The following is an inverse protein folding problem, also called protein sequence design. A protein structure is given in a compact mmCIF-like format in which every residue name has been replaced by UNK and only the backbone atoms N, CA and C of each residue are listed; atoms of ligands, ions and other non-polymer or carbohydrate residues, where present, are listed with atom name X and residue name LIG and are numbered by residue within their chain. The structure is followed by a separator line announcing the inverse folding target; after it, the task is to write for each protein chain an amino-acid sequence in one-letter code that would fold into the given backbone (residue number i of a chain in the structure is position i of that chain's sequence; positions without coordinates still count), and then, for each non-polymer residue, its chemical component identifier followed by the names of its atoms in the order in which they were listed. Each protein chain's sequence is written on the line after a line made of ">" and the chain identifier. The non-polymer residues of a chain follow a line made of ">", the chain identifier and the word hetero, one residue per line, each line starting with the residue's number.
data_IF_710027967682
#
_entry.id   IF_710027967682
#
_cell.length_a   1.000
_cell.length_b   1.000
_cell.length_c   1.000
_cell.angle_alpha   90.00
_cell.angle_beta   90.00
_cell.angle_gamma   90.00
#
_symmetry.space_group_name_H-M   'P 1'
#
loop_
_entity.id
_entity.type
_entity.pdbx_description
1 polymer ?
#
# COMPACT_ATOMS: atom_id res chain seq x y z
N UNK A 1 -21.15 -22.70 3.25
CA UNK A 1 -21.36 -22.50 4.53
C UNK A 1 -21.35 -20.87 5.13
N UNK A 2 -22.97 -20.92 5.56
CA UNK A 2 -22.94 -19.29 5.74
C UNK A 2 -22.54 -19.17 7.26
N UNK A 3 -21.53 -18.27 7.37
CA UNK A 3 -20.85 -17.77 8.74
C UNK A 3 -21.69 -16.80 9.28
N UNK A 4 -22.00 -16.07 8.65
CA UNK A 4 -22.83 -15.06 8.95
C UNK A 4 -23.76 -14.47 8.48
N UNK A 5 -25.38 -13.93 9.06
CA UNK A 5 -26.02 -13.68 7.79
C UNK A 5 -25.84 -12.57 7.02
N UNK A 6 -26.28 -12.36 5.93
CA UNK A 6 -26.23 -11.72 4.53
C UNK A 6 -25.89 -9.92 4.91
N UNK A 7 -24.93 -9.64 4.78
CA UNK A 7 -24.59 -8.06 5.25
C UNK A 7 -24.08 -8.07 6.44
N UNK A 8 -24.28 -9.19 7.51
CA UNK A 8 -23.29 -9.10 9.00
C UNK A 8 -21.69 -8.93 8.81
N UNK A 9 -21.29 -9.25 7.63
CA UNK A 9 -19.41 -9.08 7.88
C UNK A 9 -18.90 -7.96 8.31
N UNK A 10 -19.99 -7.01 8.59
CA UNK A 10 -19.41 -6.23 9.38
C UNK A 10 -20.09 -6.21 11.33
N UNK A 11 -19.74 -6.43 11.89
CA UNK A 11 -19.97 -6.48 13.37
C UNK A 11 -20.21 -4.51 13.92
N UNK A 12 -21.59 -4.27 13.85
CA UNK A 12 -21.61 -2.84 13.64
C UNK A 12 -21.70 -2.32 15.51
N UNK A 13 -20.79 -1.36 15.29
CA UNK A 13 -21.26 -1.15 16.87
C UNK A 13 -22.76 -0.45 17.04
N UNK A 14 -23.28 0.32 16.14
CA UNK A 14 -24.37 0.74 16.48
C UNK A 14 -25.55 0.43 14.72
N UNK A 15 -26.49 -0.32 15.12
CA UNK A 15 -27.77 -0.85 14.38
C UNK A 15 -27.71 -0.28 13.17
N UNK A 16 -27.61 1.26 13.28
CA UNK A 16 -27.59 2.39 12.31
C UNK A 16 -25.89 2.52 11.31
N UNK A 17 -25.16 1.49 11.99
CA UNK A 17 -23.64 1.70 10.95
C UNK A 17 -22.70 0.91 10.12
N UNK A 18 -23.98 0.77 9.34
CA UNK A 18 -23.84 -0.44 8.06
C UNK A 18 -22.34 -0.05 7.21
N UNK A 19 -22.47 -0.78 6.62
CA UNK A 19 -21.63 -0.62 5.12
C UNK A 19 -22.06 0.61 4.42
N UNK A 20 -23.75 0.93 3.93
CA UNK A 20 -24.06 1.78 3.53
C UNK A 20 -23.52 3.36 4.25
N UNK A 21 -23.45 3.57 5.64
CA UNK A 21 -23.21 4.49 6.50
C UNK A 21 -21.81 4.94 6.55
N UNK A 22 -21.10 4.29 6.37
CA UNK A 22 -19.69 4.23 6.03
C UNK A 22 -18.96 4.81 4.59
N UNK A 23 -20.14 4.01 3.57
CA UNK A 23 -19.88 4.29 1.82
C UNK A 23 -20.50 5.97 1.90
N UNK A 24 -21.55 5.91 2.70
CA UNK A 24 -21.90 7.65 2.02
C UNK A 24 -21.17 8.31 3.19
N UNK A 25 -20.76 8.47 3.67
CA UNK A 25 -19.32 9.66 4.74
C UNK A 25 -18.50 9.51 3.53
N UNK A 26 -17.34 8.67 3.31
CA UNK A 26 -16.43 8.71 2.25
C UNK A 26 -16.89 9.57 0.76
N UNK A 27 -18.26 9.41 0.00
CA UNK A 27 -18.62 9.97 -0.52
C UNK A 27 -19.33 11.64 -0.09
N UNK A 28 -19.56 11.36 0.77
CA UNK A 28 -20.20 13.36 1.47
C UNK A 28 -18.76 13.84 1.89
N UNK A 29 -17.80 13.56 2.53
CA UNK A 29 -16.27 13.98 2.35
C UNK A 29 -15.23 14.28 1.38
N UNK A 30 -15.87 13.68 0.08
CA UNK A 30 -15.22 13.50 -1.10
C UNK A 30 -13.60 13.02 -1.32
N UNK A 31 -13.62 12.03 -0.07
CA UNK A 31 -12.22 11.07 0.23
C UNK A 31 -12.28 10.00 -0.84
N UNK A 32 -13.14 9.45 -1.25
CA UNK A 32 -13.37 8.47 -2.14
C UNK A 32 -14.41 8.20 -3.02
N UNK A 33 -14.14 7.56 -4.20
CA UNK A 33 -15.17 7.12 -5.35
C UNK A 33 -15.43 5.40 -4.81
N UNK A 34 -16.64 5.05 -5.05
CA UNK A 34 -16.49 3.63 -5.10
C UNK A 34 -17.93 2.99 -6.11
N UNK A 35 -17.07 2.57 -6.68
CA UNK A 35 -18.19 2.32 -8.09
C UNK A 35 -18.04 0.49 -8.13
N UNK A 36 -19.10 0.25 -8.68
CA UNK A 36 -19.96 -1.53 -8.49
C UNK A 36 -19.43 -1.41 -9.78
N UNK A 37 -18.96 -3.14 -9.94
CA UNK A 37 -18.49 -3.45 -11.39
C UNK A 37 -18.99 -4.32 -11.26
N UNK A 38 -20.08 -4.45 -12.05
CA UNK A 38 -21.63 -5.89 -12.40
C UNK A 38 -21.69 -6.58 -13.56
N UNK A 39 -21.60 -7.82 -13.43
CA UNK A 39 -21.94 -8.64 -14.50
C UNK A 39 -22.73 -8.48 -15.16
N UNK A 40 -23.31 -7.84 -16.11
CA UNK A 40 -24.61 -7.51 -16.86
C UNK A 40 -25.18 -8.54 -17.79
N UNK A 41 -24.54 -9.31 -17.72
CA UNK A 41 -25.30 -11.14 -18.43
C UNK A 41 -25.82 -12.04 -17.56
N UNK A 42 -25.15 -11.82 -16.17
CA UNK A 42 -26.45 -13.09 -14.98
C UNK A 42 -27.72 -11.87 -15.16
N UNK A 43 -28.31 -13.19 -14.97
CA UNK A 43 -29.81 -12.61 -14.08
C UNK A 43 -30.22 -13.37 -13.06
N UNK A 44 -30.17 -12.24 -12.08
CA UNK A 44 -29.92 -10.81 -12.00
C UNK A 44 -28.82 -10.44 -12.09
N UNK A 45 -28.30 -9.47 -12.41
CA UNK A 45 -26.93 -8.57 -12.14
C UNK A 45 -26.37 -8.82 -10.90
N UNK A 46 -24.51 -9.64 -11.28
CA UNK A 46 -24.28 -9.84 -9.70
C UNK A 46 -23.23 -8.87 -9.34
N UNK A 47 -22.68 -8.14 -8.54
CA UNK A 47 -21.31 -7.53 -8.39
C UNK A 47 -20.21 -8.35 -8.01
N UNK A 48 -19.36 -8.21 -9.30
CA UNK A 48 -18.17 -9.09 -9.22
C UNK A 48 -17.17 -8.22 -8.47
N UNK A 49 -16.98 -6.94 -8.25
CA UNK A 49 -15.98 -6.53 -7.56
C UNK A 49 -16.16 -4.76 -7.27
N UNK A 50 -15.84 -4.19 -6.25
CA UNK A 50 -15.66 -3.37 -6.03
C UNK A 50 -14.75 -2.03 -6.85
N UNK A 51 -14.92 -1.00 -7.22
CA UNK A 51 -13.64 -0.39 -7.32
C UNK A 51 -14.02 0.57 -6.11
N UNK A 52 -12.75 0.98 -5.21
CA UNK A 52 -12.27 2.33 -4.32
C UNK A 52 -11.20 2.99 -5.22
N UNK A 53 -11.64 4.20 -5.64
CA UNK A 53 -10.52 5.24 -5.56
C UNK A 53 -10.52 6.32 -4.62
N UNK A 54 -9.29 6.43 -4.49
CA UNK A 54 -8.84 7.10 -2.46
C UNK A 54 -8.51 8.58 -3.37
N UNK A 55 -9.44 9.63 -3.25
CA UNK A 55 -9.77 10.98 -3.68
C UNK A 55 -8.45 12.00 -3.15
N UNK A 56 -8.64 11.66 -1.98
CA UNK A 56 -8.29 12.77 -0.75
C UNK A 56 -7.99 12.19 0.43
N UNK A 57 -8.02 13.09 1.71
CA UNK A 57 -8.53 13.11 3.18
C UNK A 57 -8.94 14.06 3.51
N UNK A 58 -9.65 13.90 4.73
CA UNK A 58 -10.02 15.48 5.48
C UNK A 58 -9.18 15.36 6.35
N UNK A 59 -8.29 16.59 6.82
CA UNK A 59 -7.50 16.93 8.16
C UNK A 59 -7.87 16.97 9.50
N UNK A 60 -7.39 16.30 9.93
CA UNK A 60 -8.22 17.09 11.80
C UNK A 60 -8.29 18.74 11.62
N UNK A 61 -7.15 19.25 11.06
CA UNK A 61 -7.48 20.81 11.04
C UNK A 61 -9.00 21.32 10.36
N UNK A 62 -9.09 21.09 8.99
CA UNK A 62 -10.77 20.97 8.50
C UNK A 62 -11.50 20.43 9.02
N UNK A 63 -11.38 19.17 10.08
CA UNK A 63 -12.97 19.08 10.44
C UNK A 63 -12.99 19.48 12.14
N UNK A 64 -12.04 20.29 12.43
CA UNK A 64 -11.94 20.83 13.91
C UNK A 64 -12.38 19.97 14.80
N UNK A 65 -12.97 19.95 16.07
CA UNK A 65 -12.19 19.14 17.11
C UNK A 65 -13.51 17.75 16.68
N UNK A 66 -12.11 16.52 16.84
CA UNK A 66 -12.78 15.09 16.18
C UNK A 66 -14.21 14.63 16.14
N UNK A 67 -14.59 15.20 17.66
CA UNK A 67 -15.81 14.64 18.27
C UNK A 67 -16.91 15.76 17.88
N UNK A 68 -16.48 16.49 16.89
CA UNK A 68 -17.52 17.46 16.02
C UNK A 68 -18.50 16.27 15.34
N UNK A 69 -19.20 16.43 15.33
CA UNK A 69 -21.03 15.47 14.65
C UNK A 69 -20.71 16.54 13.22
N UNK A 70 -20.84 15.68 12.63
CA UNK A 70 -22.02 16.31 10.91
C UNK A 70 -22.61 15.21 10.25
N UNK A 71 -23.72 16.58 9.83
CA UNK A 71 -25.21 15.47 9.40
C UNK A 71 -25.05 14.56 8.13
N UNK A 72 -25.40 13.62 7.80
CA UNK A 72 -24.97 12.60 6.98
C UNK A 72 -26.37 13.20 5.71
N UNK A 73 -25.94 13.80 5.01
CA UNK A 73 -26.89 14.23 4.12
C UNK A 73 -27.58 13.01 2.89
N UNK A 74 -26.34 12.77 2.34
CA UNK A 74 -26.94 11.58 1.09
C UNK A 74 -27.66 10.40 1.17
N UNK A 75 -27.55 10.41 2.89
CA UNK A 75 -28.72 9.27 3.43
C UNK A 75 -30.17 9.38 3.80
N UNK A 76 -30.93 9.69 2.68
CA UNK A 76 -32.00 10.19 2.84
C UNK A 76 -32.96 9.46 3.77
N UNK A 77 -33.71 10.37 4.61
CA UNK A 77 -34.71 9.89 6.01
C UNK A 77 -34.07 9.52 7.09
N UNK A 78 -33.06 9.30 7.34
CA UNK A 78 -31.75 9.38 8.31
C UNK A 78 -31.21 10.76 9.29
N UNK A 79 -31.58 10.79 10.41
CA UNK A 79 -30.40 12.06 10.91
C UNK A 79 -29.49 11.10 11.79
N UNK A 80 -28.88 11.09 10.75
CA UNK A 80 -27.51 10.24 11.11
C UNK A 80 -25.99 11.24 10.98
N UNK A 81 -25.58 11.15 12.37
CA UNK A 81 -24.30 12.16 12.18
C UNK A 81 -22.80 10.74 12.55
N UNK A 82 -22.15 11.69 12.01
CA UNK A 82 -20.93 10.92 12.39
C UNK A 82 -19.59 11.89 12.94
N UNK A 83 -18.51 11.48 13.50
CA UNK A 83 -17.49 12.08 14.31
C UNK A 83 -16.43 11.68 13.20
N UNK A 84 -14.94 12.27 13.00
CA UNK A 84 -13.90 12.17 12.82
C UNK A 84 -13.53 10.38 12.62
N UNK A 85 -13.90 10.25 13.86
CA UNK A 85 -13.43 8.82 13.97
C UNK A 85 -14.22 7.66 13.02
N UNK A 86 -15.77 8.05 12.58
CA UNK A 86 -16.39 7.14 12.24
C UNK A 86 -16.12 7.23 10.84
N UNK A 87 -14.94 8.78 10.50
CA UNK A 87 -14.86 9.22 9.00
C UNK A 87 -13.57 7.93 9.07
N UNK A 88 -12.85 8.35 10.19
CA UNK A 88 -11.49 7.15 10.02
C UNK A 88 -11.73 6.08 9.50
N UNK A 89 -13.18 5.49 10.53
CA UNK A 89 -13.42 3.51 10.67
C UNK A 89 -13.95 3.62 8.67
N UNK A 90 -14.69 4.43 8.10
CA UNK A 90 -14.75 4.27 6.99
C UNK A 90 -14.25 3.73 5.86
N UNK A 91 -13.15 4.29 5.88
CA UNK A 91 -12.24 3.66 5.06
C UNK A 91 -11.92 1.91 5.06
N UNK A 92 -11.69 1.57 6.22
CA UNK A 92 -11.78 0.13 6.64
C UNK A 92 -13.03 -0.56 6.83
N UNK A 93 -13.93 0.00 6.91
CA UNK A 93 -15.36 -0.66 7.35
C UNK A 93 -16.24 -0.80 5.79
N UNK A 94 -15.53 -0.15 4.80
CA UNK A 94 -16.65 -0.33 4.12
C UNK A 94 -15.96 -1.73 2.87
N UNK A 95 -14.42 -1.71 3.19
CA UNK A 95 -13.68 -3.09 2.22
C UNK A 95 -14.30 -3.88 3.28
N UNK A 96 -15.06 -3.99 4.23
CA UNK A 96 -15.62 -5.50 5.19
C UNK A 96 -17.36 -5.52 4.18
N UNK A 97 -17.59 -5.17 2.94
CA UNK A 97 -18.25 -5.99 1.93
C UNK A 97 -18.15 -7.24 1.95
N UNK A 98 -18.89 -8.12 1.78
CA UNK A 98 -18.45 -9.29 1.40
C UNK A 98 -19.78 -9.75 0.38
N UNK A 99 -20.00 -10.98 -0.26
CA UNK A 99 -20.78 -11.25 -1.45
C UNK A 99 -21.57 -12.83 -0.60
N UNK A 100 -22.27 -13.08 -1.75
CA UNK A 100 -23.08 -14.67 -0.86
C UNK A 100 -22.34 -15.71 -1.00
N UNK A 101 -21.20 -15.64 -1.88
CA UNK A 101 -19.96 -16.60 -1.92
C UNK A 101 -18.68 -16.61 -1.40
N UNK A 102 -18.62 -15.34 -0.49
CA UNK A 102 -17.54 -15.18 -0.31
C UNK A 102 -16.16 -14.62 -0.77
N UNK A 103 -16.57 -14.32 -1.86
CA UNK A 103 -14.76 -14.32 -3.03
C UNK A 103 -14.93 -13.00 -3.05
N UNK A 104 -15.77 -12.10 -2.64
CA UNK A 104 -15.47 -10.18 -3.10
C UNK A 104 -14.27 -9.78 -3.16
N UNK A 105 -13.77 -9.32 -3.95
CA UNK A 105 -12.62 -8.41 -3.75
C UNK A 105 -13.14 -6.92 -4.07
N UNK A 106 -11.83 -6.00 -4.07
CA UNK A 106 -11.65 -4.87 -3.89
C UNK A 106 -10.57 -4.27 -5.25
N UNK A 107 -10.58 -3.29 -6.05
CA UNK A 107 -10.06 -3.31 -6.87
C UNK A 107 -9.39 -1.71 -6.22
N UNK A 108 -7.92 -1.21 -5.94
CA UNK A 108 -7.91 -0.37 -5.08
C UNK A 108 -6.90 0.38 -5.49
N UNK A 109 -7.40 1.97 -5.85
CA UNK A 109 -6.08 3.30 -6.33
C UNK A 109 -6.34 4.12 -5.99
N UNK A 110 -5.46 5.10 -6.11
CA UNK A 110 -5.39 6.47 -5.36
C UNK A 110 -5.77 7.85 -6.90
N UNK A 111 -6.65 8.16 -7.11
CA UNK A 111 -7.09 9.41 -8.00
C UNK A 111 -5.95 9.86 -8.53
N UNK A 112 -6.01 10.51 -10.08
CA UNK A 112 -4.72 10.91 -10.82
C UNK A 112 -4.34 11.83 -10.26
N UNK A 113 -5.23 13.00 -9.41
CA UNK A 113 -4.74 14.15 -9.26
C UNK A 113 -4.77 14.24 -7.84
N UNK A 114 -5.00 13.05 -6.84
CA UNK A 114 -4.11 12.75 -5.29
C UNK A 114 -3.05 13.74 -5.33
N UNK A 115 -3.49 14.93 -3.92
CA UNK A 115 -2.50 15.84 -3.37
C UNK A 115 -2.58 16.00 -1.88
N UNK A 116 -3.29 14.88 -1.78
CA UNK A 116 -4.16 15.09 0.04
C UNK A 116 -2.16 14.58 1.00
N UNK A 117 -2.48 15.36 1.74
CA UNK A 117 -1.02 14.60 2.97
C UNK A 117 -1.64 13.45 3.21
N UNK A 118 -1.08 11.72 4.04
CA UNK A 118 -1.72 11.40 4.00
C UNK A 118 -1.30 11.50 5.53
N UNK A 119 -2.73 11.17 6.45
CA UNK A 119 -2.47 11.05 7.63
C UNK A 119 -2.41 9.94 8.16
N UNK A 120 -1.52 10.15 9.39
CA UNK A 120 -0.65 8.98 10.24
C UNK A 120 -1.14 7.63 10.27
N UNK A 121 -2.85 7.76 10.61
CA UNK A 121 -3.23 6.97 10.74
C UNK A 121 -3.92 5.79 9.50
N UNK A 122 -3.97 6.06 8.62
CA UNK A 122 -4.03 5.77 7.15
C UNK A 122 -2.56 4.49 6.86
N UNK A 123 -1.91 4.96 7.96
CA UNK A 123 -0.45 3.68 7.94
C UNK A 123 -1.18 2.50 8.83
N UNK A 124 -1.73 2.32 9.08
CA UNK A 124 -2.66 1.05 9.85
C UNK A 124 -3.47 0.45 8.85
N UNK A 125 -4.17 1.40 8.24
CA UNK A 125 -4.92 0.77 7.27
C UNK A 125 -4.11 0.35 5.80
N UNK A 126 -2.69 0.83 5.48
CA UNK A 126 -2.26 0.53 4.47
C UNK A 126 -1.55 -1.02 4.55
N UNK A 127 -1.17 -1.39 5.76
CA UNK A 127 -0.38 -2.31 6.52
C UNK A 127 -1.36 -3.26 6.36
N UNK A 128 -2.78 -2.92 6.08
CA UNK A 128 -4.05 -4.07 6.39
C UNK A 128 -4.08 -4.45 4.40
N UNK A 129 -4.60 -3.40 4.17
CA UNK A 129 -4.90 -3.68 2.58
C UNK A 129 -4.23 -3.06 1.59
N UNK A 130 -2.72 -2.71 1.46
CA UNK A 130 -2.19 -1.99 0.83
C UNK A 130 -1.17 -3.38 0.56
N UNK A 131 -0.68 -3.18 -0.84
CA UNK A 131 0.62 -4.00 -1.14
C UNK A 131 1.58 -3.92 -0.34
N UNK A 132 2.48 -5.32 -0.74
CA UNK A 132 3.63 -5.60 0.13
C UNK A 132 4.23 -5.78 -0.70
N UNK A 133 6.02 -5.38 -0.80
CA UNK A 133 6.69 -5.92 -1.59
C UNK A 133 6.83 -6.93 -2.05
N UNK A 134 6.62 -7.86 -1.64
CA UNK A 134 6.96 -9.52 -2.13
C UNK A 134 5.83 -10.06 -3.43
N UNK A 135 4.44 -9.23 -3.29
CA UNK A 135 3.48 -9.34 -4.48
C UNK A 135 3.88 -8.97 -5.90
N UNK A 136 4.84 -7.84 -5.65
CA UNK A 136 4.98 -6.95 -6.67
C UNK A 136 6.22 -7.86 -7.77
N UNK A 137 5.78 -7.76 -9.16
CA UNK A 137 6.32 -8.60 -10.11
C UNK A 137 7.99 -8.09 -9.71
N UNK A 138 9.01 -9.10 -10.08
CA UNK A 138 10.25 -9.16 -9.87
C UNK A 138 10.66 -7.53 -10.14
N UNK A 139 10.82 -7.12 -11.42
CA UNK A 139 11.22 -6.23 -11.63
C UNK A 139 10.68 -5.11 -11.26
N UNK A 140 9.59 -4.55 -10.67
CA UNK A 140 8.80 -3.57 -10.25
C UNK A 140 9.50 -3.75 -8.58
N UNK A 141 10.06 -4.75 -8.06
CA UNK A 141 10.79 -4.91 -6.83
C UNK A 141 11.92 -4.12 -6.89
N UNK A 142 12.37 -4.20 -7.76
CA UNK A 142 13.96 -3.98 -8.19
C UNK A 142 14.01 -2.25 -8.10
N UNK A 143 12.83 -2.27 -9.17
CA UNK A 143 12.34 -0.51 -9.46
C UNK A 143 11.89 0.08 -7.52
N UNK A 144 11.41 -0.85 -6.90
CA UNK A 144 10.90 -0.05 -5.42
C UNK A 144 12.60 0.17 -4.52
N UNK A 145 13.20 -0.88 -4.95
CA UNK A 145 14.32 -0.68 -3.69
C UNK A 145 15.69 0.27 -4.38
N UNK A 146 15.18 0.77 -6.02
CA UNK A 146 15.88 1.90 -6.30
C UNK A 146 15.26 3.17 -6.07
N UNK A 147 14.17 3.35 -5.85
CA UNK A 147 13.14 4.37 -5.96
C UNK A 147 13.36 4.66 -4.05
N UNK A 148 13.39 3.92 -3.22
CA UNK A 148 13.65 3.72 -1.75
C UNK A 148 14.72 4.24 -1.47
N UNK A 149 15.97 4.30 -2.28
CA UNK A 149 17.55 4.85 -2.32
C UNK A 149 17.39 6.14 -2.69
N UNK A 150 16.81 6.94 -3.57
CA UNK A 150 16.36 7.95 -4.38
C UNK A 150 15.85 8.66 -3.58
N UNK A 151 14.73 8.33 -3.13
CA UNK A 151 13.40 8.95 -2.60
C UNK A 151 14.16 9.51 -1.19
N UNK A 152 13.42 11.38 -1.15
CA UNK A 152 14.14 11.83 -0.11
C UNK A 152 12.12 12.28 0.54
N UNK A 153 11.90 11.41 1.56
CA UNK A 153 10.40 11.88 1.96
C UNK A 153 10.60 13.16 2.97
N UNK A 154 9.65 14.07 3.03
CA UNK A 154 9.47 14.93 4.06
C UNK A 154 9.57 14.57 5.55
N UNK A 155 9.90 15.41 6.42
CA UNK A 155 9.65 14.80 7.97
C UNK A 155 8.27 13.79 8.44
N UNK A 156 7.20 14.13 7.55
CA UNK A 156 5.91 13.43 8.05
C UNK A 156 6.34 12.41 7.02
N UNK A 157 6.56 12.38 6.07
CA UNK A 157 6.60 11.15 4.83
C UNK A 157 7.49 9.61 5.29
N UNK A 158 8.94 10.51 5.97
CA UNK A 158 9.73 8.71 6.21
C UNK A 158 8.57 8.16 7.37
N UNK A 159 7.42 8.47 7.89
CA UNK A 159 6.91 7.50 8.90
C UNK A 159 6.55 6.63 7.51
N UNK A 160 5.85 6.72 6.52
CA UNK A 160 4.99 5.90 5.34
C UNK A 160 6.20 4.75 4.59
N UNK A 161 6.22 3.81 4.31
CA UNK A 161 7.22 2.54 3.60
C UNK A 161 7.25 3.19 2.29
N UNK A 162 8.30 3.36 1.70
CA UNK A 162 8.33 3.78 0.01
C UNK A 162 7.78 3.14 -0.93
N UNK A 163 6.75 2.18 -0.18
CA UNK A 163 6.29 1.16 -1.58
C UNK A 163 4.71 2.30 -1.34
N UNK A 164 4.22 2.88 -0.16
CA UNK A 164 3.25 3.98 -0.19
C UNK A 164 3.37 4.83 -1.32
N UNK A 165 4.66 5.22 -1.05
CA UNK A 165 5.12 6.50 -1.64
C UNK A 165 4.86 6.75 -3.33
N UNK A 166 5.51 4.97 -3.91
CA UNK A 166 5.78 5.15 -5.09
C UNK A 166 4.06 4.51 -5.52
N UNK A 167 3.42 3.71 -4.92
CA UNK A 167 1.84 3.58 -5.00
C UNK A 167 1.16 4.60 -5.79
N UNK A 168 1.59 6.14 -4.68
CA UNK A 168 0.79 7.09 -4.95
C UNK A 168 0.89 7.81 -6.54
N UNK A 169 2.49 8.19 -5.86
CA UNK A 169 3.58 9.00 -7.39
C UNK A 169 3.26 8.37 -8.93
N UNK A 170 3.27 7.20 -8.48
CA UNK A 170 3.03 5.94 -10.08
C UNK A 170 1.72 4.99 -10.13
N UNK A 171 0.70 5.90 -9.42
CA UNK A 171 -0.44 5.22 -9.47
C UNK A 171 -0.68 4.13 -9.57
N UNK A 172 -0.05 3.31 -8.80
CA UNK A 172 -0.02 1.70 -8.61
C UNK A 172 -1.20 1.41 -8.11
N UNK A 173 -2.04 0.57 -9.13
CA UNK A 173 -3.40 -0.34 -8.56
C UNK A 173 -3.05 -1.74 -7.84
N UNK A 174 -4.32 -2.07 -6.96
CA UNK A 174 -3.96 -3.32 -6.73
C UNK A 174 -5.32 -3.89 -6.24
N UNK A 175 -5.31 -5.39 -5.98
CA UNK A 175 -6.57 -5.72 -5.43
C UNK A 175 -6.60 -6.19 -4.13
N UNK A 176 -7.64 -5.69 -2.89
CA UNK A 176 -7.44 -6.29 -1.80
C UNK A 176 -8.68 -6.95 -1.59
N UNK A 177 -8.88 -8.32 -0.59
CA UNK A 177 -9.85 -9.04 -0.62
C UNK A 177 -9.65 -9.63 0.58
N UNK A 178 -10.88 -10.42 1.34
CA UNK A 178 -10.50 -11.37 2.83
C UNK A 178 -11.60 -12.30 2.67
N UNK A 179 -10.93 -13.48 3.28
CA UNK A 179 -11.57 -14.40 3.84
C UNK A 179 -12.06 -14.58 5.05
N UNK A 180 -12.86 -15.26 5.37
CA UNK A 180 -12.86 -16.10 7.11
C UNK A 180 -12.10 -17.08 7.04
N UNK A 181 -11.74 -17.22 8.18
CA UNK A 181 -10.42 -18.35 9.27
C UNK A 181 -10.86 -18.49 9.87
N UNK A 182 -10.82 -19.87 10.59
CA UNK A 182 -10.76 -20.13 11.90
C UNK A 182 -8.84 -20.56 12.26
N UNK A 183 -8.69 -19.71 13.21
CA UNK A 183 -7.74 -19.30 14.45
C UNK A 183 -7.70 -19.87 15.47
N UNK A 184 -7.05 -20.75 16.37
CA UNK A 184 -7.52 -21.39 17.26
C UNK A 184 -8.75 -21.18 18.03
N UNK A 185 -9.40 -21.71 17.33
CA UNK A 185 -10.83 -22.31 17.50
C UNK A 185 -11.73 -20.69 17.50
N UNK A 186 -11.18 -19.20 17.03
CA UNK A 186 -11.96 -18.21 16.82
C UNK A 186 -12.34 -17.59 15.52
N UNK A 187 -13.47 -17.23 15.12
CA UNK A 187 -13.37 -17.22 13.43
C UNK A 187 -12.68 -15.43 13.75
N UNK A 188 -12.43 -15.19 12.88
CA UNK A 188 -11.02 -14.87 11.69
C UNK A 188 -11.16 -13.71 10.47
N UNK A 189 -10.46 -12.61 10.44
CA UNK A 189 -10.64 -12.20 8.57
C UNK A 189 -9.38 -12.32 8.62
N UNK A 190 -8.48 -13.55 7.46
CA UNK A 190 -7.43 -13.24 7.09
C UNK A 190 -7.66 -12.70 5.66
N UNK A 191 -6.91 -11.00 5.63
CA UNK A 191 -6.46 -9.91 4.59
C UNK A 191 -5.93 -11.10 3.65
N UNK A 192 -5.59 -10.80 2.11
CA UNK A 192 -5.09 -11.27 1.32
C UNK A 192 -5.05 -9.78 -0.01
N UNK A 193 -3.61 -9.31 -0.28
CA UNK A 193 -3.73 -8.48 -1.33
C UNK A 193 -2.83 -8.91 -2.40
N UNK A 194 -3.12 -8.87 -3.82
CA UNK A 194 -2.70 -9.59 -4.57
C UNK A 194 -2.22 -8.51 -5.61
N UNK A 195 -1.42 -8.60 -7.13
CA UNK A 195 -0.88 -7.80 -7.61
C UNK A 195 -2.05 -7.61 -9.24
N UNK A 196 -2.22 -7.07 -9.29
CA UNK A 196 -3.16 -6.63 -10.47
C UNK A 196 -2.33 -6.57 -12.04
N UNK A 197 -2.20 -8.06 -12.31
CA UNK A 197 -1.69 -8.96 -13.42
C UNK A 197 -1.80 -8.07 -14.94
N UNK A 198 -3.03 -7.50 -15.17
CA UNK A 198 -3.03 -7.17 -16.31
C UNK A 198 -2.54 -5.36 -16.17
N UNK A 199 -1.65 -4.98 -15.50
CA UNK A 199 -1.36 -3.72 -14.93
C UNK A 199 0.45 -3.52 -15.95
N UNK A 200 0.36 -2.95 -16.85
CA UNK A 200 1.69 -2.47 -17.32
C UNK A 200 2.51 -2.06 -16.67
N UNK A 201 3.42 -2.56 -16.30
CA UNK A 201 4.41 -1.72 -15.21
C UNK A 201 5.47 -1.12 -16.09
N UNK A 202 6.08 -1.61 -17.01
CA UNK A 202 7.44 -0.75 -17.92
C UNK A 202 7.22 0.55 -17.85
N UNK A 203 6.17 1.65 -18.13
CA UNK A 203 6.02 3.08 -18.32
C UNK A 203 6.33 3.25 -16.86
N UNK A 204 5.91 2.61 -16.09
CA UNK A 204 6.07 3.16 -14.13
C UNK A 204 7.71 2.68 -14.04
N UNK A 205 8.47 1.76 -14.27
CA UNK A 205 10.11 1.79 -14.29
C UNK A 205 10.73 2.65 -15.16
N UNK A 206 9.99 2.98 -16.15
CA UNK A 206 10.87 3.90 -16.99
C UNK A 206 10.66 5.52 -16.46
N UNK A 207 9.33 5.41 -15.60
CA UNK A 207 9.01 6.58 -15.19
C UNK A 207 9.94 7.51 -13.95
N UNK A 208 10.39 6.22 -12.82
CA UNK A 208 10.94 6.23 -11.88
C UNK A 208 12.42 6.70 -12.16
N UNK A 209 12.63 6.03 -13.47
CA UNK A 209 14.44 6.39 -14.07
C UNK A 209 14.70 7.83 -14.53
N UNK A 210 13.40 8.41 -14.96
CA UNK A 210 13.66 9.56 -15.82
C UNK A 210 13.11 10.37 -14.09
N UNK A 211 12.83 10.08 -13.19
CA UNK A 211 12.57 11.39 -11.88
C UNK A 211 13.68 11.17 -11.43
N UNK A 212 14.09 9.90 -11.17
CA UNK A 212 15.61 9.78 -10.68
C UNK A 212 16.69 9.13 -11.55
N UNK A 213 17.52 9.95 -12.55
CA UNK A 213 18.29 9.49 -13.34
C UNK A 213 18.98 8.56 -12.45
N UNK A 214 19.95 7.63 -13.00
CA UNK A 214 21.32 6.85 -12.10
C UNK A 214 22.47 7.72 -12.50
N UNK A 215 22.97 8.32 -11.12
CA UNK A 215 23.97 8.79 -11.17
C UNK A 215 25.06 8.33 -12.30
N UNK A 216 25.27 8.69 -13.55
CA UNK A 216 26.92 8.53 -14.23
C UNK A 216 27.97 8.97 -13.54
N UNK A 217 28.51 8.00 -13.16
CA UNK A 217 29.79 7.85 -12.90
C UNK A 217 30.45 8.10 -14.66
N UNK A 218 30.69 9.01 -14.59
CA UNK A 218 31.55 9.25 -15.97
C UNK A 218 32.94 8.59 -15.24
N UNK A 219 33.19 7.80 -16.01
CA UNK A 219 34.01 6.97 -16.46
C UNK A 219 35.11 7.93 -17.05
N UNK A 220 35.92 9.22 -16.54
CA UNK A 220 36.29 9.88 -17.43
C UNK A 220 37.87 9.42 -17.23
N UNK A 221 37.69 8.42 -18.19
CA UNK A 221 39.22 8.00 -18.84
C UNK A 221 40.43 8.16 -18.14
N UNK A 222 40.71 7.07 -16.95
CA UNK A 222 42.34 7.06 -17.15
C UNK A 222 42.87 6.24 -18.13
N UNK A 223 43.02 7.48 -19.37
CA UNK A 223 44.03 7.29 -20.36
C UNK A 223 44.70 8.22 -20.51
N UNK A 224 45.41 8.94 -19.69
CA UNK A 224 45.86 10.17 -19.51
C UNK A 224 46.44 10.35 -18.64
N UNK A 225 46.97 9.28 -17.52
CA UNK A 225 47.70 9.90 -15.97
C UNK A 225 48.77 8.34 -16.38
N UNK A 226 49.45 8.24 -17.14
CA UNK A 226 50.17 6.91 -17.13
C UNK A 226 51.60 7.68 -17.24
N UNK A 227 51.38 8.99 -17.68
CA UNK A 227 52.72 9.86 -17.52
C UNK A 227 53.40 10.56 -16.62
N UNK A 228 54.05 10.36 -15.63
CA UNK A 228 54.58 11.17 -14.27
C UNK A 228 54.44 11.12 -12.85
N UNK A 229 54.34 10.09 -12.12
CA UNK A 229 55.37 10.70 -11.30
C UNK A 229 55.97 9.29 -10.04
N UNK A 230 56.77 9.11 -10.25
CA UNK A 230 57.57 8.24 -9.44
C UNK A 230 57.78 8.69 -8.02
N UNK A 231 57.69 7.79 -6.95
CA UNK A 231 58.52 8.19 -5.47
C UNK A 231 57.80 9.20 -4.75
N UNK A 232 56.96 8.75 -3.79
CA UNK A 232 57.76 8.95 -2.19
C UNK A 232 56.88 8.51 -1.24
N UNK A 233 57.47 7.81 0.32
CA UNK A 233 56.65 6.82 0.96
C UNK A 233 56.12 7.65 2.09
N UNK A 234 55.04 6.92 2.63
CA UNK A 234 54.26 6.53 4.06
C UNK A 234 53.55 8.21 4.38
N UNK A 235 52.69 7.68 5.25
CA UNK A 235 52.13 6.67 6.20
C UNK A 235 50.59 6.33 5.93
N UNK A 236 50.73 5.08 7.10
CA UNK A 236 49.51 4.51 7.12
C UNK A 236 47.87 5.06 7.96
N UNK A 237 47.11 4.87 6.97
CA UNK A 237 46.01 4.43 8.16
C UNK A 237 44.88 3.24 7.55
N UNK A 238 44.76 2.12 7.35
CA UNK A 238 44.37 0.82 6.77
C UNK A 238 43.27 0.75 7.91
N UNK A 239 41.71 0.83 7.61
CA UNK A 239 41.09 0.38 7.70
C UNK A 239 40.66 -0.68 6.64
N UNK A 240 40.78 -1.61 6.41
CA UNK A 240 40.05 -2.57 5.07
C UNK A 240 39.02 -3.28 5.87
N UNK A 241 37.81 -2.99 5.54
CA UNK A 241 36.48 -3.82 5.98
C UNK A 241 36.73 -4.58 4.96
N UNK A 242 37.38 -6.27 4.55
CA UNK A 242 37.51 -7.31 4.13
C UNK A 242 36.10 -7.27 3.86
N UNK A 243 35.42 -7.65 3.24
CA UNK A 243 34.01 -8.45 2.99
C UNK A 243 33.78 -9.42 2.21
N UNK A 244 33.85 -10.26 3.19
CA UNK A 244 34.12 -12.16 2.73
C UNK A 244 33.51 -12.60 1.34
N UNK A 245 34.39 -13.29 0.76
CA UNK A 245 34.03 -13.67 -0.53
C UNK A 245 32.63 -14.36 -1.13
N UNK A 246 31.94 -14.32 -2.15
CA UNK A 246 30.95 -14.99 -1.80
C UNK A 246 31.31 -16.46 -2.09
N UNK A 247 32.65 -17.05 -2.22
CA UNK A 247 33.16 -18.34 -2.01
C UNK A 247 33.07 -18.44 -0.36
N UNK A 248 33.51 -17.76 0.59
CA UNK A 248 33.87 -18.00 1.93
C UNK A 248 32.67 -18.28 2.76
N UNK A 249 31.15 -17.11 2.31
CA UNK A 249 30.27 -17.19 2.94
C UNK A 249 29.70 -18.90 2.66
N UNK A 250 29.50 -19.62 1.02
CA UNK A 250 29.27 -20.87 0.72
C UNK A 250 29.95 -21.32 2.12
N UNK A 251 31.12 -21.57 1.90
CA UNK A 251 32.25 -22.06 3.20
C UNK A 251 31.45 -22.36 4.57
N UNK A 252 31.47 -20.79 5.43
CA UNK A 252 30.57 -21.01 6.73
C UNK A 252 29.25 -21.38 6.26
N UNK A 253 28.43 -21.46 5.42
CA UNK A 253 27.25 -21.82 5.55
C UNK A 253 27.22 -23.76 5.54
N UNK A 254 27.65 -24.42 4.50
CA UNK A 254 27.89 -25.96 4.69
C UNK A 254 28.70 -26.08 6.23
N UNK A 255 29.76 -24.80 7.24
CA UNK A 255 30.43 -25.75 8.37
C UNK A 255 29.47 -25.69 9.04
N UNK A 256 28.43 -24.45 9.62
CA UNK A 256 27.06 -24.47 10.38
C UNK A 256 25.89 -25.16 10.06
N UNK A 257 25.99 -25.70 8.19
CA UNK A 257 24.94 -27.57 9.03
C UNK A 257 25.46 -28.69 9.26
N UNK A 258 26.67 -29.02 8.97
CA UNK A 258 26.91 -29.63 9.97
C UNK A 258 27.71 -30.21 11.67
N UNK A 259 27.06 -28.85 12.18
CA UNK A 259 27.29 -28.52 13.36
C UNK A 259 26.06 -28.76 14.19
N UNK A 260 24.94 -28.84 12.96
CA UNK A 260 23.11 -29.09 13.36
C UNK A 260 22.74 -29.88 13.07
N UNK A 261 23.55 -31.33 13.62
CA UNK A 261 23.26 -32.77 13.62
C UNK A 261 23.81 -33.34 14.69
#
# INVERSE_FOLDING_TARGET
>A
MEVLPDGWHLLPKHPRKIIKFYKSILIQEKSAQIENIINKKGDPPAVLYHKLIITGFTSCQDWGHPSVLKQLTDYKGSELYYSYYDYMDAFEKVLFFQNKNYDHSWFLMFHKNFSSPIPSWFLKWWEMFGPIPQILPKPLQDALRYFNSRHTPSSHGSQFPAILHMTIKYMIHWISMWKYTINNNLLDREFLVKWWDNLRFNHIIDQIYRDFPPCIQKAISNKTAIAHRTRSQSSLDSIQIAGKSSKELRDLGQQLLLQSE
#
